data_IF_308648725475
#
_entry.id   IF_308648725475
#
_cell.length_a   1.000
_cell.length_b   1.000
_cell.length_c   1.000
_cell.angle_alpha   90.00
_cell.angle_beta   90.00
_cell.angle_gamma   90.00
#
_symmetry.space_group_name_H-M   'P 1'
#
loop_
_entity.id
_entity.type
_entity.pdbx_description
1 polymer ?
#
# COMPACT_ATOMS: atom_id res chain seq x y z
N UNK A 1 -6.90 -15.16 -6.58
CA UNK A 1 -7.02 -14.68 -5.26
C UNK A 1 -8.83 -15.46 -5.25
N UNK A 2 -9.28 -15.89 -3.70
CA UNK A 2 -10.62 -16.39 -3.34
C UNK A 2 -11.34 -14.84 -2.86
N UNK A 3 -12.18 -14.21 -2.99
CA UNK A 3 -13.19 -13.40 -3.27
C UNK A 3 -13.33 -12.94 -1.25
N UNK A 4 -13.28 -14.01 -0.70
CA UNK A 4 -13.25 -13.81 0.82
C UNK A 4 -12.31 -13.61 1.68
N UNK A 5 -10.61 -14.17 0.90
CA UNK A 5 -9.97 -13.56 1.78
C UNK A 5 -9.56 -12.18 0.91
N UNK A 6 -9.50 -12.23 -0.58
CA UNK A 6 -9.37 -10.20 -0.71
C UNK A 6 -10.02 -9.67 0.54
N UNK A 7 -11.57 -10.05 0.68
CA UNK A 7 -12.63 -8.94 1.19
C UNK A 7 -11.77 -8.92 2.53
N UNK A 8 -11.32 -9.39 3.36
CA UNK A 8 -10.96 -10.26 4.48
C UNK A 8 -9.56 -9.24 4.56
N UNK A 9 -8.78 -9.53 3.27
CA UNK A 9 -7.64 -8.40 3.58
C UNK A 9 -7.88 -7.17 3.31
N UNK A 10 -8.55 -6.55 2.79
CA UNK A 10 -8.75 -5.22 2.96
C UNK A 10 -9.90 -4.93 3.65
N UNK A 11 -10.63 -5.51 5.12
CA UNK A 11 -10.82 -5.43 6.00
C UNK A 11 -9.78 -5.15 7.59
N UNK A 12 -9.16 -6.08 7.06
CA UNK A 12 -7.69 -5.97 7.88
C UNK A 12 -7.06 -4.95 8.22
N UNK A 13 -6.75 -4.58 6.49
CA UNK A 13 -5.42 -3.38 6.37
C UNK A 13 -6.70 -2.33 6.87
N UNK A 14 -8.20 -2.13 6.33
CA UNK A 14 -8.62 -1.06 7.58
C UNK A 14 -8.82 -1.29 8.44
N UNK A 15 -8.94 -1.77 9.53
CA UNK A 15 -8.47 -1.43 10.87
C UNK A 15 -7.12 -1.11 11.18
N UNK A 16 -6.38 -1.90 10.51
CA UNK A 16 -4.94 -1.23 10.84
C UNK A 16 -4.63 -0.42 10.39
N UNK A 17 -5.24 0.41 9.48
CA UNK A 17 -4.48 1.97 9.00
C UNK A 17 -5.51 2.66 10.06
N UNK A 18 -6.71 2.51 10.45
CA UNK A 18 -7.74 3.29 11.70
C UNK A 18 -6.57 3.29 12.79
N UNK A 19 -6.00 2.02 12.90
CA UNK A 19 -5.42 2.41 14.70
C UNK A 19 -4.30 2.61 14.72
N UNK A 20 -3.70 2.51 13.68
CA UNK A 20 -2.18 3.37 13.25
C UNK A 20 -2.57 4.94 12.39
N UNK A 21 -3.82 5.48 12.45
CA UNK A 21 -3.56 6.34 11.85
C UNK A 21 -2.92 8.10 11.87
N UNK A 22 -2.56 8.07 13.55
CA UNK A 22 -2.37 8.97 14.22
C UNK A 22 -0.62 9.13 13.86
N UNK A 23 -0.23 7.69 14.28
CA UNK A 23 1.25 7.22 13.81
C UNK A 23 1.91 8.03 12.38
N UNK A 24 1.06 7.42 11.54
CA UNK A 24 0.90 7.56 10.17
C UNK A 24 1.18 8.88 9.94
N UNK A 25 0.20 9.67 10.68
CA UNK A 25 0.75 11.14 10.34
C UNK A 25 1.62 11.52 11.32
N UNK A 26 1.59 11.21 11.93
CA UNK A 26 3.41 11.60 13.09
C UNK A 26 4.42 11.36 12.24
N UNK A 27 4.44 10.12 11.00
CA UNK A 27 5.79 9.61 10.64
C UNK A 27 5.93 10.91 9.21
N UNK A 28 4.91 10.78 8.71
CA UNK A 28 4.24 12.27 7.49
C UNK A 28 5.32 13.21 7.84
N UNK A 29 4.84 14.09 9.31
CA UNK A 29 5.07 15.65 9.67
C UNK A 29 6.25 15.92 9.01
N UNK A 30 7.15 14.85 9.61
CA UNK A 30 8.85 15.91 9.61
C UNK A 30 8.89 15.88 7.42
N UNK A 31 8.42 14.61 6.41
CA UNK A 31 8.38 14.55 5.69
C UNK A 31 7.10 14.82 4.52
N UNK A 32 6.07 15.47 5.15
CA UNK A 32 5.14 16.01 4.50
C UNK A 32 4.26 16.95 4.81
N UNK A 33 3.06 16.75 4.55
CA UNK A 33 1.97 18.16 5.43
C UNK A 33 1.42 17.15 6.70
N UNK A 34 1.81 16.03 7.37
CA UNK A 34 1.24 15.43 8.57
C UNK A 34 -0.28 14.79 8.37
N UNK A 35 -1.00 14.43 7.21
CA UNK A 35 -1.82 13.73 6.72
C UNK A 35 -1.81 12.72 6.60
N UNK A 36 -0.98 11.99 6.05
CA UNK A 36 -1.58 10.75 5.26
C UNK A 36 -1.74 9.45 6.13
N UNK A 37 -2.21 9.50 7.59
CA UNK A 37 -2.59 8.59 7.98
C UNK A 37 -4.51 9.16 8.11
N UNK A 38 -4.79 10.22 8.24
CA UNK A 38 -6.02 10.65 8.19
C UNK A 38 -6.61 10.63 6.90
N UNK A 39 -5.67 11.00 5.83
CA UNK A 39 -5.91 10.45 4.18
C UNK A 39 -6.28 9.26 3.85
N UNK A 40 -5.61 8.37 4.31
CA UNK A 40 -5.61 7.14 3.78
C UNK A 40 -6.73 6.36 4.94
N UNK A 41 -6.74 6.26 5.90
CA UNK A 41 -7.87 6.26 6.89
C UNK A 41 -9.24 6.10 6.72
N UNK A 42 -9.65 7.69 6.01
CA UNK A 42 -10.79 8.32 5.13
C UNK A 42 -11.22 7.33 3.98
N UNK A 43 -10.25 7.12 3.14
CA UNK A 43 -10.13 5.98 1.63
C UNK A 43 -10.33 5.01 1.74
N UNK A 44 -9.48 4.25 3.22
CA UNK A 44 -9.99 2.71 3.89
C UNK A 44 -11.58 2.63 3.71
N UNK A 45 -11.82 3.50 4.79
CA UNK A 45 -13.58 3.07 5.36
C UNK A 45 -14.03 3.51 3.75
N UNK A 46 -14.30 4.34 2.96
CA UNK A 46 -14.92 4.63 1.64
C UNK A 46 -14.50 3.08 0.85
N UNK A 47 -13.60 2.69 1.04
CA UNK A 47 -13.21 1.46 0.01
C UNK A 47 -14.00 -0.04 0.84
N UNK A 48 -14.22 0.14 2.32
CA UNK A 48 -14.93 -1.04 2.92
C UNK A 48 -16.46 -0.23 2.71
N UNK A 49 -16.59 0.85 2.79
CA UNK A 49 -17.87 1.44 2.32
C UNK A 49 -18.42 0.32 0.71
N UNK A 50 -18.09 0.98 0.04
CA UNK A 50 -17.75 0.27 -1.78
C UNK A 50 -17.99 -1.16 -1.65
N UNK A 51 -17.50 -1.55 -1.13
CA UNK A 51 -16.79 -3.24 -1.20
C UNK A 51 -18.54 -3.89 -0.81
N UNK A 52 -19.10 -3.30 0.84
CA UNK A 52 -20.74 -3.40 1.10
C UNK A 52 -21.64 -3.09 -0.20
N UNK A 53 -21.65 -2.20 -0.45
CA UNK A 53 -22.79 -1.34 -1.29
C UNK A 53 -23.11 -2.22 -2.81
N UNK A 54 -21.31 -2.44 -3.15
CA UNK A 54 -21.39 -3.51 -5.00
C UNK A 54 -21.58 -5.17 -4.69
N UNK A 55 -21.30 -5.63 -3.39
CA UNK A 55 -21.22 -6.70 -3.38
C UNK A 55 -20.22 -7.38 -4.19
N UNK A 56 -18.88 -7.30 -4.82
CA UNK A 56 -18.64 -8.15 -5.05
C UNK A 56 -18.20 -9.23 -5.51
N UNK A 57 -18.21 -9.63 -6.51
CA UNK A 57 -18.53 -12.05 -7.15
C UNK A 57 -16.65 -12.11 -7.08
N UNK A 58 -16.02 -11.30 -7.26
CA UNK A 58 -14.53 -11.84 -7.26
C UNK A 58 -13.39 -11.16 -6.64
N UNK A 59 -12.18 -11.63 -6.40
CA UNK A 59 -11.44 -10.61 -5.67
C UNK A 59 -10.72 -9.46 -6.84
N UNK A 60 -10.88 -9.59 -8.26
CA UNK A 60 -10.74 -8.52 -9.02
C UNK A 60 -11.95 -7.56 -8.76
N UNK A 61 -12.96 -7.72 -8.26
CA UNK A 61 -14.19 -6.47 -8.38
C UNK A 61 -14.19 -5.81 -7.05
N UNK A 62 -13.57 -6.58 -6.00
CA UNK A 62 -12.86 -6.20 -4.02
C UNK A 62 -11.69 -5.13 -4.70
N UNK A 63 -10.73 -5.32 -5.55
CA UNK A 63 -9.68 -4.83 -5.86
C UNK A 63 -10.35 -3.38 -6.65
N UNK A 64 -11.27 -3.65 -7.74
CA UNK A 64 -11.81 -2.58 -8.76
C UNK A 64 -12.49 -1.45 -7.86
N UNK A 65 -13.29 -1.89 -6.31
CA UNK A 65 -13.95 -0.78 -5.64
C UNK A 65 -12.81 -0.53 -4.84
N UNK A 66 -11.93 -0.77 -4.16
CA UNK A 66 -11.22 -0.36 -3.23
C UNK A 66 -10.14 0.83 -4.11
N UNK A 67 -9.84 0.43 -5.59
CA UNK A 67 -9.10 1.46 -6.65
C UNK A 67 -10.15 2.20 -6.52
N UNK A 68 -11.43 2.78 -6.77
CA UNK A 68 -12.11 3.56 -7.50
C UNK A 68 -12.11 4.13 -6.30
N UNK A 69 -12.51 4.23 -4.92
CA UNK A 69 -12.48 4.50 -3.65
C UNK A 69 -11.08 5.54 -3.28
N UNK A 70 -9.97 4.90 -2.91
CA UNK A 70 -8.78 5.53 -3.31
C UNK A 70 -8.76 6.35 -3.87
N UNK A 71 -8.49 6.60 -5.31
CA UNK A 71 -8.49 7.26 -6.07
C UNK A 71 -9.54 8.81 -5.97
N UNK A 72 -10.70 8.74 -5.71
CA UNK A 72 -11.81 9.89 -5.48
C UNK A 72 -11.48 9.69 -4.22
N UNK A 73 -11.39 9.36 -2.68
CA UNK A 73 -11.25 10.00 -1.64
C UNK A 73 -10.31 10.28 -0.33
N UNK A 74 -9.37 9.55 -1.16
CA UNK A 74 -7.79 10.24 -0.70
C UNK A 74 -6.91 11.49 -1.01
N UNK A 75 -6.95 12.11 -0.53
CA UNK A 75 -6.08 13.12 -1.27
C UNK A 75 -4.71 13.27 -0.77
N UNK A 76 -3.81 13.96 -1.19
CA UNK A 76 -2.19 13.78 -1.60
C UNK A 76 -1.76 13.13 -2.77
N UNK A 77 -0.61 12.26 -2.41
CA UNK A 77 0.30 11.47 -3.47
C UNK A 77 -0.48 10.03 -3.33
N UNK A 78 -0.99 9.53 -1.45
CA UNK A 78 -1.30 8.18 -1.51
C UNK A 78 -2.47 7.59 -1.99
N UNK A 79 -3.40 8.38 -2.04
CA UNK A 79 -4.73 7.97 -3.08
C UNK A 79 -4.68 7.69 -4.44
N UNK A 80 -3.57 8.22 -5.16
CA UNK A 80 -3.48 8.02 -6.75
C UNK A 80 -2.31 6.79 -6.97
N UNK A 81 -1.77 6.40 -5.88
CA UNK A 81 -0.97 5.66 -6.11
C UNK A 81 -1.47 4.42 -5.41
N UNK A 82 -2.00 4.11 -4.38
CA UNK A 82 -2.83 2.76 -3.58
C UNK A 82 -3.55 2.80 -5.04
N UNK A 83 -4.49 3.48 -5.22
CA UNK A 83 -5.85 3.33 -6.37
C UNK A 83 -5.33 2.60 -7.52
N UNK A 84 -4.27 3.29 -8.31
CA UNK A 84 -3.38 2.64 -9.22
C UNK A 84 -2.97 1.42 -8.93
N UNK A 85 -2.19 0.77 -8.04
CA UNK A 85 -1.74 -0.23 -7.42
C UNK A 85 -2.92 -1.03 -7.21
N UNK A 86 -4.16 -0.84 -6.86
CA UNK A 86 -5.17 -1.57 -7.10
C UNK A 86 -5.70 -2.46 -8.56
N UNK A 87 -5.46 -1.29 -9.04
CA UNK A 87 -6.19 -1.08 -10.48
C UNK A 87 -5.41 -2.22 -11.45
N UNK A 88 -3.98 -2.02 -10.86
CA UNK A 88 -2.71 -3.27 -11.38
C UNK A 88 -3.40 -4.56 -11.20
N UNK A 89 -3.74 -4.98 -9.92
CA UNK A 89 -3.83 -6.19 -9.50
C UNK A 89 -5.46 -6.63 -9.94
N UNK A 90 -6.26 -5.72 -9.95
CA UNK A 90 -7.52 -6.08 -10.29
C UNK A 90 -7.50 -6.87 -11.77
N UNK A 91 -6.53 -6.02 -12.56
CA UNK A 91 -5.91 -6.21 -14.22
C UNK A 91 -5.63 -7.92 -13.70
N UNK A 92 -4.61 -8.26 -13.38
CA UNK A 92 -3.63 -9.26 -12.88
C UNK A 92 -4.70 -10.76 -12.39
N UNK A 93 -5.63 -10.00 -11.74
CA UNK A 93 -6.45 -11.37 -11.23
C UNK A 93 -7.36 -11.31 -12.11
N UNK A 94 -8.16 -10.53 -13.26
CA UNK A 94 -8.93 -11.14 -14.03
C UNK A 94 -8.07 -11.97 -15.28
N UNK A 95 -7.04 -11.54 -15.39
CA UNK A 95 -6.04 -12.30 -16.15
C UNK A 95 -5.62 -14.06 -16.14
N UNK A 96 -6.27 -14.01 -14.20
CA UNK A 96 -5.99 -15.44 -13.43
C UNK A 96 -4.58 -15.75 -13.40
N UNK A 97 -3.95 -14.18 -12.89
CA UNK A 97 -2.20 -14.65 -12.38
C UNK A 97 -2.34 -15.03 -10.60
N UNK A 98 -1.44 -15.65 -10.64
CA UNK A 98 -0.94 -16.31 -9.24
C UNK A 98 -0.72 -14.67 -7.89
N UNK A 99 -0.73 -15.00 -7.17
CA UNK A 99 -0.35 -14.32 -5.89
C UNK A 99 1.05 -12.78 -6.29
N UNK A 100 1.86 -13.79 -6.76
CA UNK A 100 2.87 -13.06 -7.20
C UNK A 100 2.77 -11.96 -8.43
N UNK A 101 2.21 -12.39 -9.54
CA UNK A 101 1.81 -11.55 -10.93
C UNK A 101 1.00 -10.79 -9.91
N UNK A 102 -0.32 -10.95 -9.29
CA UNK A 102 -1.30 -9.61 -8.90
C UNK A 102 -0.40 -8.41 -8.05
N UNK A 103 0.22 -9.15 -7.12
CA UNK A 103 1.41 -7.68 -6.34
C UNK A 103 2.08 -7.43 -7.18
N UNK A 104 2.92 -7.84 -8.44
CA UNK A 104 3.71 -7.53 -9.10
C UNK A 104 3.15 -6.34 -10.30
N UNK A 105 2.10 -6.68 -10.24
CA UNK A 105 1.18 -5.43 -11.05
C UNK A 105 0.92 -4.69 -11.19
N UNK A 106 0.34 -4.60 -9.20
CA UNK A 106 0.23 -3.47 -8.79
C UNK A 106 1.25 -2.38 -8.19
N UNK A 107 2.88 -3.36 -7.82
CA UNK A 107 4.09 -2.48 -7.88
C UNK A 107 4.43 -1.87 -9.22
N UNK A 108 3.92 -2.56 -10.52
CA UNK A 108 4.39 -1.38 -11.77
C UNK A 108 3.76 -0.47 -11.94
N UNK A 109 2.29 -0.86 -11.22
CA UNK A 109 1.44 0.71 -11.65
C UNK A 109 1.97 1.74 -10.50
N UNK A 110 2.44 1.41 -9.28
CA UNK A 110 2.89 2.57 -8.22
C UNK A 110 4.73 3.02 -9.13
N UNK A 111 4.93 1.92 -9.45
CA UNK A 111 6.32 2.58 -10.02
C UNK A 111 5.77 3.42 -11.51
N UNK A 112 4.92 3.40 -12.10
CA UNK A 112 4.58 3.95 -13.27
C UNK A 112 3.72 5.29 -12.76
N UNK A 113 3.39 5.17 -11.70
CA UNK A 113 2.48 6.77 -11.62
C UNK A 113 3.51 7.57 -10.65
N UNK A 114 3.99 6.73 -10.32
CA UNK A 114 5.14 7.54 -9.08
C UNK A 114 6.43 8.28 -9.58
N UNK A 115 6.93 7.62 -10.84
CA UNK A 115 8.16 7.54 -11.72
C UNK A 115 9.11 7.03 -9.77
N UNK A 116 9.11 5.74 -9.18
CA UNK A 116 9.72 5.86 -8.23
C UNK A 116 10.29 4.60 -8.27
N UNK A 117 11.74 4.42 -7.69
CA UNK A 117 12.42 2.80 -7.78
C UNK A 117 12.61 2.52 -6.45
N UNK A 118 13.32 1.34 -6.23
CA UNK A 118 14.20 1.03 -5.09
C UNK A 118 15.02 1.63 -4.66
N UNK A 119 14.77 2.30 -3.61
CA UNK A 119 16.03 2.91 -3.11
C UNK A 119 16.01 4.46 -2.82
N UNK A 120 14.76 5.32 -3.21
CA UNK A 120 13.80 6.50 -3.22
C UNK A 120 13.45 7.23 -2.14
N UNK A 121 13.30 6.26 -0.96
CA UNK A 121 12.61 6.49 0.16
C UNK A 121 10.86 6.58 -0.42
N UNK A 122 10.70 5.27 -0.70
CA UNK A 122 9.14 5.44 -1.34
C UNK A 122 8.44 4.28 -0.86
N UNK A 123 7.09 4.03 -1.08
CA UNK A 123 6.65 2.30 -0.81
C UNK A 123 6.63 1.75 -1.58
N UNK A 124 7.82 1.86 -2.70
CA UNK A 124 7.96 0.84 -3.80
C UNK A 124 9.32 0.19 -2.54
N UNK A 125 9.53 0.49 -1.86
CA UNK A 125 11.18 0.12 -1.13
C UNK A 125 10.36 -1.26 -0.28
N UNK A 126 9.03 -1.38 -0.09
CA UNK A 126 8.22 -1.86 0.49
C UNK A 126 7.46 -3.14 -0.19
N UNK A 127 7.15 -2.60 -1.12
CA UNK A 127 6.54 -3.14 -2.47
C UNK A 127 7.67 -4.40 -3.36
N UNK A 128 8.81 -3.65 -3.74
CA UNK A 128 9.60 -4.68 -4.08
C UNK A 128 10.09 -6.02 -3.38
N UNK A 129 10.86 -5.78 -2.42
CA UNK A 129 10.98 -6.94 -1.71
C UNK A 129 10.56 -7.86 -1.16
N UNK A 130 9.05 -7.62 -1.24
CA UNK A 130 7.67 -7.84 -0.61
C UNK A 130 7.32 -8.97 -2.11
N UNK A 131 7.26 -8.35 -3.12
CA UNK A 131 6.63 -9.15 -4.30
C UNK A 131 7.73 -10.37 -4.48
N UNK A 132 9.31 -10.20 -3.94
CA UNK A 132 10.04 -11.12 -4.73
C UNK A 132 9.84 -11.83 -3.42
N UNK A 133 10.09 -11.72 -2.21
CA UNK A 133 9.90 -12.88 -0.94
C UNK A 133 8.16 -13.68 -1.30
N UNK A 134 7.15 -12.81 -2.12
CA UNK A 134 5.98 -13.93 -2.11
C UNK A 134 6.49 -14.75 -3.58
N UNK A 135 7.15 -14.32 -4.51
CA UNK A 135 7.29 -15.11 -5.62
C UNK A 135 8.55 -16.35 -5.44
N UNK A 136 9.06 -15.98 -3.99
CA UNK A 136 10.03 -17.10 -3.54
C UNK A 136 8.90 -18.34 -2.37
N UNK A 137 7.67 -17.91 -2.00
CA UNK A 137 7.31 -18.25 -1.07
C UNK A 137 7.69 -18.16 0.27
N UNK A 138 8.52 -17.08 0.51
CA UNK A 138 9.59 -16.55 1.81
C UNK A 138 8.90 -15.31 2.53
N UNK A 139 7.17 -14.73 2.17
CA UNK A 139 6.89 -13.50 2.54
C UNK A 139 6.83 -14.39 4.25
N UNK A 140 7.10 -12.65 5.31
CA UNK A 140 7.14 -13.11 6.48
C UNK A 140 7.16 -11.47 7.17
N UNK A 141 6.61 -11.63 8.32
CA UNK A 141 6.27 -10.27 8.97
C UNK A 141 8.14 -9.84 9.44
N UNK A 142 8.51 -10.83 9.21
CA UNK A 142 10.48 -10.12 9.33
C UNK A 142 10.91 -9.44 7.96
N UNK A 143 10.28 -9.75 6.95
CA UNK A 143 10.49 -9.39 5.18
C UNK A 143 9.95 -8.09 5.47
N UNK A 144 8.79 -7.22 5.63
CA UNK A 144 8.35 -6.96 5.84
C UNK A 144 8.55 -5.44 6.59
N UNK A 145 8.66 -5.83 7.55
CA UNK A 145 9.67 -4.54 8.96
C UNK A 145 10.90 -4.83 8.64
N UNK A 146 11.84 -5.24 8.22
CA UNK A 146 13.17 -4.95 7.61
C UNK A 146 12.83 -4.33 6.15
N UNK A 147 12.37 -4.46 5.31
CA UNK A 147 12.00 -3.49 4.04
C UNK A 147 11.04 -1.94 4.75
N UNK A 148 10.74 -2.01 5.33
CA UNK A 148 9.75 -0.87 6.79
C UNK A 148 10.86 0.20 6.69
N UNK A 149 11.74 -0.65 7.54
CA UNK A 149 13.08 0.08 8.80
C UNK A 149 13.88 0.44 7.55
N UNK A 150 14.04 0.03 6.54
CA UNK A 150 15.08 0.23 5.28
C UNK A 150 14.87 1.52 4.66
N UNK A 151 13.75 2.26 5.02
CA UNK A 151 13.76 3.50 4.49
C UNK A 151 14.21 4.53 5.26
N UNK A 152 14.47 4.62 6.54
CA UNK A 152 14.86 5.09 8.19
C UNK A 152 16.21 5.81 7.30
N UNK A 153 17.24 5.24 7.12
CA UNK A 153 18.28 5.56 6.61
C UNK A 153 19.03 6.19 5.45
N UNK A 154 17.97 6.32 4.47
CA UNK A 154 17.88 6.94 3.22
C UNK A 154 17.39 8.18 3.32
N UNK A 155 17.92 8.75 2.22
CA UNK A 155 17.74 10.32 1.76
C UNK A 155 16.58 10.01 0.82
N UNK A 156 15.40 11.17 0.95
CA UNK A 156 14.53 10.76 0.06
C UNK A 156 14.39 11.47 -1.30
N UNK A 157 14.59 11.16 -2.50
CA UNK A 157 14.80 11.65 -3.51
C UNK A 157 13.54 11.57 -4.33
N UNK A 158 12.54 11.16 -4.45
CA UNK A 158 11.12 11.16 -4.82
C UNK A 158 9.87 11.05 -3.67
N UNK A 159 9.04 11.88 -4.69
CA UNK A 159 7.62 12.06 -3.60
C UNK A 159 7.80 13.48 -2.88
N UNK A 160 7.13 13.32 -1.71
CA UNK A 160 6.99 15.03 -1.04
C UNK A 160 8.16 15.06 0.00
N UNK A 161 8.46 13.78 0.07
CA UNK A 161 10.16 14.08 1.50
C UNK A 161 11.03 14.09 0.88
N UNK A 162 10.96 14.64 -1.10
CA UNK A 162 12.40 14.81 -1.74
C UNK A 162 12.44 16.02 -1.27
N UNK A 163 11.67 17.22 -1.21
CA UNK A 163 11.74 18.48 -0.61
C UNK A 163 12.36 18.91 0.53
N UNK A 164 12.33 17.86 1.51
CA UNK A 164 13.17 18.02 2.56
C UNK A 164 14.64 17.44 2.42
N UNK A 165 14.94 17.06 1.10
CA UNK A 165 16.65 16.42 0.87
C UNK A 165 17.39 15.28 2.08
N UNK A 166 18.03 15.31 2.51
CA UNK A 166 18.79 14.66 3.47
C UNK A 166 18.63 14.60 4.65
N UNK A 167 17.80 16.28 5.12
CA UNK A 167 17.13 15.89 6.34
C UNK A 167 15.76 14.91 6.76
N UNK A 168 15.42 13.83 5.66
CA UNK A 168 14.61 13.01 5.53
C UNK A 168 15.26 11.48 6.51
N UNK A 169 16.44 11.82 6.26
CA UNK A 169 17.61 10.59 7.17
C UNK A 169 16.56 10.92 8.28
N UNK A 170 17.42 9.16 8.98
CA UNK A 170 16.71 8.97 10.36
C UNK A 170 14.62 8.76 10.74
N UNK A 171 13.67 9.51 9.43
CA UNK A 171 12.81 8.97 9.67
C UNK A 171 11.96 7.75 8.37
N UNK A 172 11.25 7.30 8.88
CA UNK A 172 11.02 6.27 8.25
C UNK A 172 9.45 6.78 7.30
N UNK A 173 9.79 6.02 5.88
CA UNK A 173 8.69 6.62 5.14
C UNK A 173 7.14 6.63 4.99
N UNK A 174 6.20 7.46 5.51
CA UNK A 174 5.04 7.18 5.60
C UNK A 174 3.96 6.13 4.90
N UNK A 175 4.76 6.32 3.23
CA UNK A 175 4.12 5.14 2.62
C UNK A 175 4.49 3.84 2.75
N UNK A 176 5.77 3.64 2.93
CA UNK A 176 6.48 2.55 3.53
C UNK A 176 5.96 1.46 4.47
N UNK A 177 5.32 2.70 5.34
CA UNK A 177 4.75 2.31 7.17
C UNK A 177 3.33 1.40 6.55
N UNK A 178 2.76 2.31 5.29
CA UNK A 178 1.61 2.22 5.23
C UNK A 178 1.49 0.67 4.35
N UNK A 179 2.37 0.38 3.67
CA UNK A 179 2.07 -0.83 2.77
C UNK A 179 2.76 -1.89 3.42
N UNK A 180 3.52 -1.66 4.65
CA UNK A 180 3.78 -2.53 5.89
C UNK A 180 2.91 -2.80 6.13
N UNK A 181 1.43 -1.88 6.47
CA UNK A 181 -0.28 -2.80 7.41
C UNK A 181 -0.37 -3.33 6.20
N UNK A 182 -0.20 -2.96 5.35
CA UNK A 182 -0.98 -3.48 4.06
C UNK A 182 -0.90 -5.18 3.57
N UNK A 183 0.44 -5.59 3.68
CA UNK A 183 0.86 -7.00 3.92
C UNK A 183 1.17 -7.81 5.00
N UNK A 184 1.09 -6.85 6.15
CA UNK A 184 0.43 -7.93 7.35
C UNK A 184 -0.80 -7.96 7.55
N UNK A 185 -1.59 -7.52 6.44
CA UNK A 185 -3.09 -7.36 7.08
C UNK A 185 -3.53 -9.14 6.08
N UNK A 186 -2.57 -9.04 4.95
CA UNK A 186 -2.59 -9.85 3.48
C UNK A 186 -1.95 -11.75 4.22
N UNK A 187 -1.06 -11.61 5.02
CA UNK A 187 -0.59 -12.62 5.84
C UNK A 187 -1.74 -13.47 6.70
N UNK A 188 -2.32 -12.20 7.23
CA UNK A 188 -3.32 -12.58 8.41
C UNK A 188 -4.60 -12.96 7.60
N UNK A 189 -4.93 -12.59 6.18
CA UNK A 189 -6.33 -12.60 5.39
C UNK A 189 -6.12 -13.85 5.28
N UNK A 190 -4.46 -14.77 4.78
CA UNK A 190 -4.42 -15.64 4.16
C UNK A 190 -4.33 -17.23 4.96
N UNK A 191 -4.25 -16.83 6.48
CA UNK A 191 -4.26 -17.79 7.38
C UNK A 191 -5.52 -18.24 7.54
#
# INVERSE_FOLDING_TARGET
MDKTVAVKWMQDFDQKVETEKDHLSELDGPLGDGDHGANLARGMAAAIEAIKSTEPQSAAEVFKAVSMALISKVGGASGPLYGSAFMGMMKAEQAGQDLAGVLEAGLEMIKKRGHAQAGEKTMVDVWHPVVEAVKQGQLTNDVIDQAVLSTKEVAATKGRASYVGERSIGHIDPGSYSSGLLFKALLEAEE
#
